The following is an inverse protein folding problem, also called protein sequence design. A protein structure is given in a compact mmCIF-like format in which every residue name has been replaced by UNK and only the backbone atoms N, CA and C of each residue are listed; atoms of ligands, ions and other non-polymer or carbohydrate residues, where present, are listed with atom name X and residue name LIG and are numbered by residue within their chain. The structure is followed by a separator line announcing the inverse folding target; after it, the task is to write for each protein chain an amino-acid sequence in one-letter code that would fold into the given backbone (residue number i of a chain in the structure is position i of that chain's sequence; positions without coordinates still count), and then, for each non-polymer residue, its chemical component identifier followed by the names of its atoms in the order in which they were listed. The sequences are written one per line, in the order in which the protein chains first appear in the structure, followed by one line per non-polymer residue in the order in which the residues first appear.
data_IF_354537249371
#
_entry.id   IF_354537249371
#
_cell.length_a   1.000
_cell.length_b   1.000
_cell.length_c   1.000
_cell.angle_alpha   90.00
_cell.angle_beta   90.00
_cell.angle_gamma   90.00
#
_symmetry.space_group_name_H-M   'P 1'
#
loop_
_entity.id
_entity.type
_entity.pdbx_description
1 polymer ?
#
# COMPACT_ATOMS: atom_id res chain seq x y z
N UNK A 1 3.67 -10.43 -7.96
CA UNK A 1 3.99 -11.32 -9.46
C UNK A 1 5.21 -11.13 -9.84
N UNK A 2 5.96 -10.71 -10.01
CA UNK A 2 7.12 -10.30 -10.63
C UNK A 2 8.33 -11.38 -9.84
N UNK A 3 7.93 -11.15 -8.27
CA UNK A 3 8.93 -11.69 -7.24
C UNK A 3 8.82 -12.84 -7.08
N UNK A 4 7.39 -13.53 -7.59
CA UNK A 4 6.54 -15.15 -6.81
C UNK A 4 6.13 -14.68 -5.13
N UNK A 5 5.98 -13.43 -4.82
CA UNK A 5 5.76 -13.19 -3.61
C UNK A 5 4.51 -13.91 -3.28
N UNK A 6 3.80 -14.52 -2.31
CA UNK A 6 1.88 -14.61 -2.21
C UNK A 6 1.84 -13.02 -1.41
N UNK A 7 0.70 -12.10 -1.78
CA UNK A 7 0.48 -11.24 -1.43
C UNK A 7 -1.24 -11.24 -0.85
N UNK A 8 -1.49 -10.70 0.26
CA UNK A 8 -2.88 -10.73 0.54
C UNK A 8 -2.71 -9.04 0.47
N UNK A 9 -4.21 -8.50 0.12
CA UNK A 9 -4.34 -6.96 0.34
C UNK A 9 -5.80 -6.80 1.16
N UNK A 10 -5.87 -6.63 1.86
CA UNK A 10 -7.11 -6.21 2.53
C UNK A 10 -7.57 -4.82 2.59
N UNK A 11 -8.81 -4.84 2.19
CA UNK A 11 -9.67 -3.65 1.49
C UNK A 11 -11.20 -3.26 2.46
N UNK A 12 -11.60 -2.27 3.06
CA UNK A 12 -13.30 -2.27 3.18
C UNK A 12 -14.01 -2.80 1.92
N UNK A 13 -15.10 -2.93 2.70
CA UNK A 13 -16.04 -3.30 1.09
C UNK A 13 -17.14 -2.54 0.28
N UNK A 14 -16.61 -0.81 0.68
CA UNK A 14 -16.64 -0.07 -0.08
C UNK A 14 -15.57 0.26 -1.23
N UNK A 15 -14.58 -0.26 -1.19
CA UNK A 15 -13.70 -0.01 -2.05
C UNK A 15 -14.07 -0.23 -3.46
N UNK A 16 -13.60 0.73 -4.13
CA UNK A 16 -13.49 1.23 -5.68
C UNK A 16 -13.61 -0.36 -6.32
N UNK A 17 -14.28 -0.80 -7.27
CA UNK A 17 -13.86 -1.98 -8.36
C UNK A 17 -12.76 -2.16 -8.95
N UNK A 18 -12.45 -0.85 -9.54
CA UNK A 18 -11.54 -0.75 -10.20
C UNK A 18 -10.07 -1.25 -9.20
N UNK A 19 -10.16 -1.30 -8.10
CA UNK A 19 -8.96 -0.92 -7.70
C UNK A 19 -8.86 -2.22 -6.98
N UNK A 20 -9.84 -2.93 -6.66
CA UNK A 20 -10.35 -4.57 -6.41
C UNK A 20 -9.31 -4.84 -7.98
N UNK A 21 -10.21 -4.90 -8.55
CA UNK A 21 -9.48 -5.97 -9.87
C UNK A 21 -7.97 -5.79 -10.26
N UNK A 22 -7.76 -4.06 -10.10
CA UNK A 22 -6.19 -4.11 -10.45
C UNK A 22 -5.78 -4.54 -8.99
N UNK A 23 -5.59 -4.48 -7.84
CA UNK A 23 -4.82 -5.82 -7.06
C UNK A 23 -4.71 -6.99 -7.92
N UNK A 24 -5.86 -8.05 -7.64
CA UNK A 24 -6.23 -8.88 -8.25
C UNK A 24 -5.36 -9.16 -9.70
N UNK A 25 -5.56 -8.35 -10.49
CA UNK A 25 -4.55 -8.57 -11.82
C UNK A 25 -3.04 -8.63 -11.51
N UNK A 26 -2.82 -8.54 -10.91
CA UNK A 26 -1.18 -8.33 -10.31
C UNK A 26 -1.18 -9.62 -9.39
N UNK A 27 -2.56 -10.87 -9.34
CA UNK A 27 -2.34 -11.90 -8.30
C UNK A 27 -1.76 -11.63 -7.39
N UNK A 28 -2.37 -10.89 -6.58
CA UNK A 28 -2.77 -10.87 -5.13
C UNK A 28 -4.06 -11.11 -5.04
N UNK A 29 -4.04 -12.11 -3.69
CA UNK A 29 -5.03 -12.23 -2.97
C UNK A 29 -6.04 -11.32 -1.96
N UNK A 30 -7.11 -10.88 -2.77
CA UNK A 30 -7.76 -9.83 -2.39
C UNK A 30 -9.14 -10.07 -1.14
N UNK A 31 -9.19 -9.50 -0.06
CA UNK A 31 -9.86 -9.63 0.88
C UNK A 31 -10.19 -8.20 1.50
N UNK A 32 -12.31 -8.32 1.41
CA UNK A 32 -12.54 -7.14 2.01
C UNK A 32 -12.82 -7.69 3.52
N UNK A 33 -13.03 -6.55 4.35
CA UNK A 33 -13.62 -6.60 5.44
C UNK A 33 -14.06 -5.32 6.25
N UNK A 34 -14.35 -4.94 6.97
CA UNK A 34 -14.97 -3.48 7.37
C UNK A 34 -15.59 -2.75 6.52
N UNK A 35 -16.24 -1.39 6.99
CA UNK A 35 -16.96 -0.95 6.20
C UNK A 35 -15.63 0.71 6.22
N UNK A 36 -14.57 0.81 6.41
CA UNK A 36 -13.63 1.80 7.06
C UNK A 36 -12.52 0.98 6.63
N UNK A 37 -11.13 2.59 6.56
CA UNK A 37 -9.97 1.74 6.24
C UNK A 37 -9.81 1.11 7.60
N UNK A 38 -10.03 1.75 8.98
CA UNK A 38 -9.27 1.51 10.53
C UNK A 38 -10.08 0.27 10.34
N UNK A 39 -10.80 -0.06 10.01
CA UNK A 39 -11.32 -1.61 10.36
C UNK A 39 -10.67 -2.77 9.61
N UNK A 40 -10.27 -2.49 8.15
CA UNK A 40 -9.91 -3.07 7.55
C UNK A 40 -7.95 -3.32 7.79
N UNK A 41 -7.46 -1.90 8.52
CA UNK A 41 -5.93 -2.07 8.90
C UNK A 41 -5.85 -3.08 10.20
N UNK A 42 -6.65 -2.91 11.30
CA UNK A 42 -7.05 -3.36 12.33
C UNK A 42 -6.92 -5.18 11.94
N UNK A 43 -8.22 -5.49 10.93
CA UNK A 43 -7.98 -7.15 10.56
C UNK A 43 -6.72 -7.36 9.63
N UNK A 44 -6.53 -6.79 9.02
CA UNK A 44 -4.90 -7.34 8.22
C UNK A 44 -3.75 -7.59 9.10
N UNK A 45 -3.53 -6.98 10.64
CA UNK A 45 -2.64 -7.16 11.56
C UNK A 45 -2.79 -8.07 11.90
N UNK A 46 -4.27 -8.32 12.40
CA UNK A 46 -4.91 -9.44 12.86
C UNK A 46 -4.65 -10.94 12.27
N UNK A 47 -4.97 -10.89 11.05
CA UNK A 47 -4.91 -12.08 10.17
C UNK A 47 -3.08 -12.20 9.89
N UNK A 48 -2.37 -10.87 9.82
CA UNK A 48 -0.70 -11.38 9.74
C UNK A 48 -0.47 -11.83 10.94
N UNK A 49 -0.65 -11.50 12.48
CA UNK A 49 -0.30 -12.39 13.43
C UNK A 49 -0.67 -13.89 13.30
N UNK A 50 -2.01 -13.64 13.11
CA UNK A 50 -2.27 -15.36 13.62
C UNK A 50 -1.42 -16.23 12.17
N UNK A 51 -1.11 -15.58 11.06
CA UNK A 51 -0.43 -16.38 10.01
C UNK A 51 1.00 -16.35 10.42
N UNK A 52 1.79 -15.66 10.87
CA UNK A 52 2.72 -15.58 11.22
C UNK A 52 3.11 -14.85 9.68
N UNK A 53 1.81 -14.00 8.90
CA UNK A 53 2.81 -13.14 7.93
C UNK A 53 3.68 -11.65 8.01
N UNK A 54 4.48 -11.16 7.63
CA UNK A 54 4.74 -9.30 7.54
C UNK A 54 3.60 -9.25 7.04
N UNK A 55 3.40 -8.32 7.83
CA UNK A 55 2.47 -7.13 7.29
C UNK A 55 3.25 -5.70 7.37
N UNK A 56 2.82 -5.00 6.28
CA UNK A 56 3.37 -4.12 5.58
C UNK A 56 2.14 -2.88 5.58
N UNK A 57 2.77 -2.00 6.06
CA UNK A 57 1.83 -0.53 6.33
C UNK A 57 1.73 0.08 5.02
N UNK A 58 0.93 0.24 4.12
CA UNK A 58 0.79 1.38 2.98
C UNK A 58 1.54 2.70 3.12
N UNK A 59 2.16 2.93 4.24
CA UNK A 59 2.42 4.71 4.84
C UNK A 59 3.58 4.32 5.86
N UNK A 60 3.53 3.63 6.68
CA UNK A 60 4.03 3.68 7.99
C UNK A 60 5.24 2.11 8.32
N UNK A 61 6.07 1.93 7.03
CA UNK A 61 6.89 0.79 7.06
C UNK A 61 7.98 1.40 6.57
N UNK A 62 8.99 1.56 6.77
CA UNK A 62 10.70 2.16 6.54
C UNK A 62 11.08 1.58 5.30
N UNK A 63 10.75 0.32 4.59
CA UNK A 63 11.12 0.05 3.59
C UNK A 63 9.69 0.78 2.20
N UNK A 64 8.89 0.53 2.78
CA UNK A 64 7.74 1.14 1.66
C UNK A 64 8.22 2.99 1.97
N UNK A 65 8.40 3.36 2.43
CA UNK A 65 9.00 4.89 3.04
C UNK A 65 10.06 4.87 1.88
N UNK A 66 11.10 4.16 2.45
CA UNK A 66 12.29 4.06 1.44
C UNK A 66 11.93 4.01 -0.32
N UNK A 67 11.39 2.76 -0.82
CA UNK A 67 10.99 2.66 -2.03
C UNK A 67 10.06 3.75 -2.49
N UNK A 68 9.36 4.65 -2.00
CA UNK A 68 8.28 5.61 -2.38
C UNK A 68 9.74 7.19 -2.36
N UNK A 69 10.45 7.09 -1.98
CA UNK A 69 11.42 7.98 -1.73
C UNK A 69 12.44 8.11 -2.86
N UNK A 70 12.29 6.80 -3.97
CA UNK A 70 12.95 7.14 -5.17
C UNK A 70 12.30 7.58 -6.25
N UNK A 71 11.22 8.24 -5.97
CA UNK A 71 10.40 9.62 -6.97
C UNK A 71 11.67 10.30 -6.67
N UNK A 72 11.96 11.29 -5.48
CA UNK A 72 12.54 11.93 -5.38
C UNK A 72 14.08 12.03 -6.17
N UNK A 73 14.81 10.72 -6.22
CA UNK A 73 15.81 10.60 -6.50
C UNK A 73 15.61 10.76 -8.37
N UNK A 74 14.54 9.82 -8.82
CA UNK A 74 14.44 10.53 -10.17
C UNK A 74 13.83 12.21 -10.62
N UNK A 75 13.54 12.94 -9.96
CA UNK A 75 12.80 14.00 -9.88
C UNK A 75 14.26 14.50 -10.03
N UNK A 76 14.89 14.41 -9.32
CA UNK A 76 16.53 15.41 -8.76
C UNK A 76 16.97 16.10 -9.80
N UNK A 77 17.41 15.44 -11.07
CA UNK A 77 17.91 15.36 -12.25
C UNK A 77 17.70 16.58 -12.49
N UNK A 78 16.02 17.19 -12.42
CA UNK A 78 15.15 18.16 -12.94
C UNK A 78 15.20 19.38 -12.53
N UNK A 79 15.90 19.11 -11.28
CA UNK A 79 15.51 20.74 -10.61
C UNK A 79 14.59 21.15 -10.36
N UNK A 80 13.35 20.68 -10.21
CA UNK A 80 12.28 21.47 -10.44
C UNK A 80 12.14 22.80 -8.87
N UNK A 81 11.52 23.75 -9.25
CA UNK A 81 11.29 24.77 -8.14
C UNK A 81 10.25 24.37 -6.59
N UNK A 82 9.44 23.67 -7.58
CA UNK A 82 7.91 22.97 -6.88
C UNK A 82 7.87 21.82 -7.32
N UNK A 83 7.72 21.11 -6.47
CA UNK A 83 7.47 19.88 -6.70
C UNK A 83 5.50 19.61 -5.32
N UNK A 84 4.49 19.65 -6.20
CA UNK A 84 3.25 19.24 -5.70
C UNK A 84 3.20 17.67 -5.48
N UNK A 85 3.02 17.31 -4.30
CA UNK A 85 2.13 15.43 -4.08
C UNK A 85 1.30 15.69 -3.25
N UNK A 86 0.57 14.44 -3.43
CA UNK A 86 -0.88 14.41 -2.90
C UNK A 86 -0.44 13.34 -1.24
N UNK A 87 -0.95 13.74 -0.36
CA UNK A 87 -0.68 13.73 0.88
C UNK A 87 -1.98 12.82 1.86
N UNK A 88 -1.64 11.32 1.96
CA UNK A 88 -2.93 11.03 2.12
C UNK A 88 -1.99 10.62 3.54
N UNK A 89 -1.90 9.14 3.70
CA UNK A 89 -0.84 8.82 4.84
C UNK A 89 0.52 9.38 4.92
N UNK A 90 1.03 9.70 4.18
CA UNK A 90 2.31 10.74 4.13
C UNK A 90 3.54 9.64 3.17
N UNK A 91 3.09 7.78 3.13
CA UNK A 91 3.91 7.41 2.64
C UNK A 91 4.92 7.90 1.28
N UNK A 92 4.34 8.64 0.40
CA UNK A 92 4.71 9.13 -0.38
C UNK A 92 5.54 10.54 -0.70
N UNK A 93 5.37 11.31 0.78
CA UNK A 93 5.87 12.88 1.21
C UNK A 93 6.77 12.45 1.91
N UNK A 94 6.72 11.99 2.79
CA UNK A 94 7.60 11.64 4.40
C UNK A 94 9.09 10.87 3.50
#
# INVERSE_FOLDING_TARGET
YRLGVQAITVMPHGAPENKIAGVAHWGATVRQHGDSYDEAFAFARELADQNDYRFLSAFDDPDVIAGQGTVGIEIAPHAPDVVIVPIGGGGLAG
#
